data_IF_838010931089
#
_entry.id   IF_838010931089
#
_cell.length_a   1.000
_cell.length_b   1.000
_cell.length_c   1.000
_cell.angle_alpha   90.00
_cell.angle_beta   90.00
_cell.angle_gamma   90.00
#
_symmetry.space_group_name_H-M   'P 1'
#
loop_
_entity.id
_entity.type
_entity.pdbx_description
1 polymer ?
#
# COMPACT_ATOMS: atom_id res chain seq x y z
N UNK A 1 -15.67 32.63 -0.80
CA UNK A 1 -15.51 33.16 0.44
C UNK A 1 -16.35 32.05 1.48
N UNK A 2 -17.22 32.13 0.84
CA UNK A 2 -18.69 30.96 2.00
C UNK A 2 -17.72 29.50 2.05
N UNK A 3 -17.25 29.02 1.37
CA UNK A 3 -17.21 27.60 2.09
C UNK A 3 -15.44 27.42 3.20
N UNK A 4 -14.86 28.74 2.73
CA UNK A 4 -13.64 29.02 3.64
C UNK A 4 -14.32 29.28 5.04
N UNK A 5 -15.37 29.82 5.41
CA UNK A 5 -15.94 29.89 6.05
C UNK A 5 -16.72 28.47 7.28
N UNK A 6 -17.31 27.86 6.50
CA UNK A 6 -17.63 26.64 6.70
C UNK A 6 -16.61 25.71 7.28
N UNK A 7 -15.74 25.69 6.45
CA UNK A 7 -14.36 24.83 7.16
C UNK A 7 -13.72 25.40 8.29
N UNK A 8 -13.79 26.63 8.49
CA UNK A 8 -13.68 27.38 9.85
C UNK A 8 -14.61 26.78 11.28
N UNK A 9 -15.62 26.04 10.63
CA UNK A 9 -16.56 25.69 11.76
C UNK A 9 -16.61 23.96 11.57
N UNK A 10 -15.83 23.58 11.42
CA UNK A 10 -15.76 22.01 11.96
C UNK A 10 -14.88 21.90 12.84
N UNK A 11 -15.61 21.41 14.02
CA UNK A 11 -15.23 21.13 15.30
C UNK A 11 -14.62 20.02 14.97
N UNK A 12 -13.44 20.00 15.65
CA UNK A 12 -12.14 18.92 15.44
C UNK A 12 -11.32 18.83 16.51
N UNK A 13 -10.89 17.66 17.49
CA UNK A 13 -10.12 17.34 18.06
C UNK A 13 -8.71 17.78 17.62
N UNK A 14 -7.99 18.45 18.31
CA UNK A 14 -6.28 18.25 17.87
C UNK A 14 -5.58 18.46 19.12
N UNK A 15 -4.92 16.99 18.28
CA UNK A 15 -4.03 16.28 20.07
C UNK A 15 -2.42 16.47 19.79
N UNK A 16 -2.31 17.55 20.54
CA UNK A 16 -1.38 18.16 20.44
C UNK A 16 0.10 17.38 21.24
N UNK A 17 1.33 17.48 20.50
CA UNK A 17 2.54 16.33 20.67
C UNK A 17 3.59 17.32 21.26
N UNK A 18 4.17 17.38 21.71
CA UNK A 18 5.65 18.06 21.76
C UNK A 18 6.94 17.12 21.22
N UNK A 19 7.51 18.08 20.39
CA UNK A 19 9.11 17.45 19.58
C UNK A 19 9.39 16.24 20.51
N UNK A 20 9.59 16.60 21.64
CA UNK A 20 10.33 16.03 22.75
C UNK A 20 9.73 14.38 22.96
N UNK A 21 8.69 14.35 23.25
CA UNK A 21 7.93 13.02 23.37
C UNK A 21 7.87 12.42 21.99
N UNK A 22 7.78 12.90 20.93
CA UNK A 22 7.54 12.39 19.64
C UNK A 22 9.47 11.70 19.20
N UNK A 23 10.15 12.31 20.10
CA UNK A 23 11.61 12.03 19.83
C UNK A 23 11.57 10.57 20.70
N UNK A 24 10.95 10.42 21.60
CA UNK A 24 11.09 9.36 22.81
C UNK A 24 10.81 8.43 22.06
N UNK A 25 9.45 8.73 21.41
CA UNK A 25 8.60 7.37 20.98
C UNK A 25 9.69 6.97 19.67
N UNK A 26 10.44 7.53 18.42
CA UNK A 26 10.47 7.67 17.25
C UNK A 26 12.20 6.49 17.81
N UNK A 27 12.82 6.94 18.84
CA UNK A 27 13.70 5.72 19.26
C UNK A 27 13.05 4.31 19.53
N UNK A 28 12.08 4.13 19.90
CA UNK A 28 11.36 2.84 19.77
C UNK A 28 10.92 2.39 18.67
N UNK A 29 9.93 3.28 18.17
CA UNK A 29 9.31 2.92 16.95
C UNK A 29 10.29 3.69 15.55
N UNK A 30 11.03 2.32 14.74
CA UNK A 30 11.82 2.39 14.03
C UNK A 30 11.15 3.26 12.48
N UNK A 31 9.95 2.94 12.31
CA UNK A 31 8.95 3.61 10.89
C UNK A 31 8.69 4.75 11.22
N UNK A 32 8.89 5.80 12.43
CA UNK A 32 8.85 7.01 12.26
C UNK A 32 9.58 7.94 11.83
N UNK A 33 9.45 8.59 11.14
CA UNK A 33 10.29 9.65 10.23
C UNK A 33 11.26 10.47 11.21
N UNK A 34 12.32 11.24 11.46
CA UNK A 34 13.50 11.99 12.24
C UNK A 34 12.49 13.16 11.93
N UNK A 35 11.79 14.44 12.86
CA UNK A 35 11.63 15.33 12.82
C UNK A 35 12.15 16.29 13.91
N UNK A 36 12.64 17.47 13.10
CA UNK A 36 13.18 18.98 13.81
C UNK A 36 12.39 20.00 13.49
N UNK A 37 11.63 20.46 14.01
CA UNK A 37 10.75 21.75 14.04
C UNK A 37 11.39 22.78 14.83
N UNK A 38 11.45 23.96 14.08
CA UNK A 38 11.66 25.24 14.71
C UNK A 38 10.61 26.42 15.10
N UNK A 39 10.95 26.85 15.76
CA UNK A 39 10.03 27.84 16.56
C UNK A 39 8.85 27.71 16.58
N UNK A 40 7.97 28.35 15.60
CA UNK A 40 7.04 28.24 15.13
C UNK A 40 5.98 27.08 14.03
N UNK A 41 7.34 26.21 13.80
CA UNK A 41 6.53 25.57 12.56
C UNK A 41 5.74 24.08 13.63
N UNK A 42 4.79 23.48 12.62
CA UNK A 42 4.39 22.48 13.21
C UNK A 42 3.93 21.43 12.01
N UNK A 43 4.27 20.27 12.48
CA UNK A 43 3.61 18.91 11.65
C UNK A 43 2.51 18.20 11.48
N UNK A 44 1.85 18.21 10.51
CA UNK A 44 0.18 17.51 11.51
C UNK A 44 0.22 16.26 10.54
N UNK A 45 -0.59 15.53 11.86
CA UNK A 45 -0.93 13.92 11.57
C UNK A 45 -2.33 14.05 11.13
N UNK A 46 -2.53 13.26 10.43
CA UNK A 46 -3.90 12.77 9.65
C UNK A 46 -4.40 11.49 10.07
N UNK A 47 -5.43 11.00 10.19
CA UNK A 47 -5.80 9.77 10.73
C UNK A 47 -5.89 9.04 9.62
N UNK A 48 -6.40 10.14 8.62
CA UNK A 48 -6.52 9.40 6.93
C UNK A 48 -5.85 10.13 6.52
N UNK A 49 -4.98 9.64 5.22
CA UNK A 49 -4.49 10.51 3.97
C UNK A 49 -6.02 10.84 3.27
N UNK A 50 -6.55 11.82 3.37
CA UNK A 50 -7.93 11.93 2.88
C UNK A 50 -8.32 11.61 1.34
N UNK A 51 -8.69 10.50 0.83
CA UNK A 51 -9.34 10.41 -0.48
C UNK A 51 -9.88 11.81 -1.18
N UNK A 52 -10.58 12.54 0.04
CA UNK A 52 -10.72 14.28 -0.67
C UNK A 52 -9.09 14.18 -0.52
N UNK A 53 -8.63 15.57 -1.49
CA UNK A 53 -7.83 16.41 -1.27
C UNK A 53 -8.57 17.83 -0.11
N UNK A 54 -8.00 17.53 0.88
CA UNK A 54 -7.95 18.52 2.20
C UNK A 54 -8.27 20.02 1.43
N UNK A 55 -8.94 20.46 0.81
CA UNK A 55 -9.01 21.88 0.46
C UNK A 55 -8.93 22.75 1.35
N UNK A 56 -7.52 22.79 1.08
CA UNK A 56 -6.35 23.79 2.43
C UNK A 56 -5.14 23.56 2.88
N UNK A 57 -4.53 22.25 3.09
CA UNK A 57 -3.69 21.56 3.58
C UNK A 57 -2.60 21.31 2.70
N UNK A 58 -2.81 20.43 1.85
CA UNK A 58 -1.97 20.07 0.49
C UNK A 58 -2.23 21.02 -0.32
N UNK A 59 -2.09 22.44 -0.51
CA UNK A 59 -2.35 23.05 -1.43
C UNK A 59 -1.50 24.31 -1.28
N UNK A 60 -1.12 24.27 0.29
CA UNK A 60 -0.15 25.26 0.34
C UNK A 60 0.32 24.64 1.50
N UNK A 61 1.41 24.19 1.39
CA UNK A 61 2.93 23.85 2.91
C UNK A 61 2.93 25.21 3.50
N UNK A 62 2.84 26.28 3.83
CA UNK A 62 2.82 27.26 4.50
C UNK A 62 2.08 27.58 4.92
N UNK A 63 1.17 27.27 5.06
CA UNK A 63 -0.27 27.48 5.69
C UNK A 63 -0.33 27.92 7.29
N UNK A 64 -0.20 29.02 8.15
CA UNK A 64 -0.67 29.24 9.11
C UNK A 64 -2.17 28.32 9.86
N UNK A 65 -1.75 27.55 10.98
CA UNK A 65 -2.95 27.44 11.62
C UNK A 65 -3.36 28.44 13.07
N UNK A 66 -4.04 28.59 12.98
CA UNK A 66 -4.54 29.13 14.69
C UNK A 66 -4.80 28.45 15.64
N UNK A 67 -4.23 28.05 16.78
CA UNK A 67 -4.99 27.49 17.80
C UNK A 67 -5.99 27.59 18.22
N UNK A 68 -6.92 26.89 18.33
CA UNK A 68 -8.14 27.79 19.86
C UNK A 68 -7.90 27.66 21.12
N UNK A 69 -8.04 28.97 21.35
CA UNK A 69 -7.71 29.18 23.05
C UNK A 69 -6.10 29.74 23.08
N UNK A 70 -5.28 29.64 22.11
CA UNK A 70 -4.39 30.05 22.32
C UNK A 70 -3.83 31.26 20.82
N UNK A 71 -3.01 31.73 21.20
CA UNK A 71 -2.80 33.33 20.13
C UNK A 71 -1.46 32.58 19.04
N UNK A 72 -1.08 31.58 19.36
CA UNK A 72 -0.05 30.61 18.71
C UNK A 72 -0.40 30.26 17.30
N UNK A 73 0.23 31.61 16.24
CA UNK A 73 -0.20 30.83 14.92
C UNK A 73 0.65 30.07 14.65
N UNK A 74 0.37 29.02 14.09
CA UNK A 74 1.25 27.88 13.96
C UNK A 74 1.54 27.49 12.18
N UNK A 75 3.02 27.32 11.79
CA UNK A 75 3.31 27.65 9.93
C UNK A 75 3.41 25.35 10.07
N UNK A 76 2.30 25.08 9.43
CA UNK A 76 2.36 24.21 8.24
C UNK A 76 3.18 23.27 7.59
N UNK A 77 4.49 23.37 8.31
CA UNK A 77 5.28 22.89 6.93
C UNK A 77 5.54 21.24 6.77
N UNK A 78 4.92 20.20 7.67
CA UNK A 78 4.97 18.76 6.90
C UNK A 78 3.31 18.32 7.54
N UNK A 79 3.07 17.46 6.59
CA UNK A 79 2.16 16.32 7.15
C UNK A 79 2.17 14.92 6.95
N UNK A 80 1.31 14.36 7.69
CA UNK A 80 2.25 12.80 7.79
C UNK A 80 0.72 11.93 7.95
N UNK A 81 1.07 10.67 8.23
CA UNK A 81 -0.16 9.78 9.20
C UNK A 81 -0.23 8.69 9.88
N UNK A 82 1.55 8.83 10.13
CA UNK A 82 2.14 8.15 11.05
C UNK A 82 2.48 8.45 12.43
N UNK A 83 1.41 8.01 12.86
CA UNK A 83 1.25 8.94 14.54
C UNK A 83 1.97 7.99 15.76
N UNK A 84 2.36 8.56 16.58
CA UNK A 84 3.27 7.61 17.24
C UNK A 84 2.64 6.61 18.62
N UNK A 85 3.06 5.52 18.85
CA UNK A 85 2.08 4.83 19.53
C UNK A 85 1.06 4.13 18.66
N UNK A 86 0.75 4.67 17.66
CA UNK A 86 -0.46 4.30 16.56
C UNK A 86 -1.26 4.96 16.40
N UNK A 87 -2.06 5.08 15.37
CA UNK A 87 -3.34 5.84 15.12
C UNK A 87 -4.32 5.96 15.97
N UNK A 88 -4.80 4.73 16.23
CA UNK A 88 -6.23 4.45 17.00
C UNK A 88 -6.10 4.85 18.87
N UNK A 89 -4.69 5.71 19.31
CA UNK A 89 -4.64 5.77 20.26
C UNK A 89 -5.16 7.20 20.02
N UNK A 90 -5.19 8.24 19.27
CA UNK A 90 -5.82 9.58 19.14
C UNK A 90 -7.25 9.94 18.71
N UNK A 91 -7.71 10.78 19.48
CA UNK A 91 -9.27 10.91 18.61
C UNK A 91 -9.50 11.39 17.53
N UNK A 92 -8.31 12.33 16.73
CA UNK A 92 -8.70 12.57 15.46
C UNK A 92 -7.15 13.00 14.67
N UNK A 93 -7.12 14.20 14.70
CA UNK A 93 -5.65 14.94 14.27
C UNK A 93 -4.80 15.05 15.53
N UNK A 94 -3.49 14.61 14.83
CA UNK A 94 -2.05 15.01 15.78
C UNK A 94 -1.78 16.58 15.15
N UNK A 95 -1.37 17.36 15.95
CA UNK A 95 -0.19 18.33 15.58
C UNK A 95 1.36 18.11 16.54
N UNK A 96 2.25 17.95 16.17
CA UNK A 96 3.78 17.62 16.39
C UNK A 96 4.08 19.06 16.34
N UNK A 97 4.58 19.75 17.60
CA UNK A 97 4.92 21.11 17.90
C UNK A 97 5.82 21.16 18.23
N UNK A 98 6.63 22.66 18.53
CA UNK A 98 7.85 23.04 19.23
C UNK A 98 8.03 22.72 20.64
N UNK A 99 8.85 22.44 21.67
CA UNK A 99 8.62 22.33 22.45
C UNK A 99 8.26 23.63 23.28
N UNK A 100 8.76 23.99 22.93
CA UNK A 100 8.45 25.70 23.25
C UNK A 100 7.14 26.17 23.40
N UNK A 101 6.64 25.89 22.12
CA UNK A 101 5.25 26.30 21.58
C UNK A 101 4.06 25.12 22.35
N UNK A 102 4.62 24.09 22.32
CA UNK A 102 3.84 22.74 23.36
C UNK A 102 3.26 23.51 24.66
N UNK A 103 4.64 24.02 25.37
CA UNK A 103 4.46 24.57 26.96
C UNK A 103 3.60 26.11 26.93
N UNK A 104 3.65 26.56 25.61
CA UNK A 104 2.66 27.84 25.87
C UNK A 104 1.42 27.09 25.65
N UNK A 105 1.15 26.22 25.17
CA UNK A 105 -0.38 25.64 24.93
C UNK A 105 -1.23 25.61 26.60
N UNK A 106 -2.16 26.21 26.68
CA UNK A 106 -3.18 25.65 27.80
C UNK A 106 -4.02 24.52 27.30
N UNK A 107 -4.14 23.51 27.82
CA UNK A 107 -4.98 22.50 27.57
C UNK A 107 -4.87 21.04 28.35
N UNK A 108 -6.39 20.47 28.45
CA UNK A 108 -6.54 18.74 29.00
C UNK A 108 -4.85 18.07 28.65
N UNK A 109 -4.62 18.03 29.91
CA UNK A 109 -2.90 17.20 29.26
C UNK A 109 -3.39 15.72 29.80
N UNK A 110 -3.10 14.96 28.91
CA UNK A 110 -3.09 13.54 28.41
C UNK A 110 -2.28 12.13 28.61
N UNK A 111 -1.85 11.56 29.26
CA UNK A 111 -0.83 10.41 29.42
C UNK A 111 -0.85 9.71 28.28
N UNK A 112 0.18 9.46 27.61
CA UNK A 112 -0.11 7.81 26.65
C UNK A 112 1.69 7.16 27.37
N UNK A 113 1.19 5.87 27.85
CA UNK A 113 2.43 4.70 28.15
C UNK A 113 3.16 4.33 26.94
N UNK A 114 4.20 4.13 26.94
CA UNK A 114 4.75 2.94 26.07
C UNK A 114 5.59 1.60 26.73
N UNK A 115 5.69 0.91 26.28
CA UNK A 115 6.36 -0.38 27.00
C UNK A 115 6.63 -1.30 25.73
N UNK A 116 8.23 -1.28 25.66
CA UNK A 116 8.52 -2.60 25.03
C UNK A 116 8.99 -3.61 25.72
N UNK A 117 7.76 -4.90 25.94
CA UNK A 117 7.97 -6.13 25.97
C UNK A 117 9.07 -6.52 25.41
N UNK A 118 9.56 -7.59 26.37
CA UNK A 118 10.86 -8.66 26.16
C UNK A 118 10.43 -10.11 24.85
N UNK A 119 10.96 -10.76 24.22
CA UNK A 119 10.32 -11.55 23.36
C UNK A 119 10.16 -13.16 24.86
N UNK A 120 9.36 -13.24 25.57
CA UNK A 120 8.95 -14.12 26.32
C UNK A 120 7.97 -15.02 26.56
N UNK A 121 7.90 -16.46 26.76
CA UNK A 121 6.76 -16.85 27.21
C UNK A 121 6.12 -16.34 27.90
N UNK A 122 5.95 -15.44 28.50
CA UNK A 122 5.25 -14.97 30.28
C UNK A 122 4.55 -13.89 29.83
N UNK A 123 5.45 -13.12 28.32
CA UNK A 123 4.96 -11.99 27.84
C UNK A 123 3.93 -12.55 26.62
N UNK A 124 4.03 -13.65 26.13
CA UNK A 124 3.50 -13.82 25.12
C UNK A 124 1.86 -14.65 25.99
N UNK A 125 1.59 -14.59 27.15
CA UNK A 125 0.47 -15.09 28.10
C UNK A 125 0.29 -13.40 28.50
N UNK A 126 0.72 -12.53 28.93
CA UNK A 126 0.49 -11.39 28.99
C UNK A 126 -0.42 -10.41 27.99
N UNK A 127 0.49 -10.67 26.63
CA UNK A 127 -0.19 -9.96 25.68
C UNK A 127 -1.86 -10.82 25.28
N UNK A 128 -1.69 -11.95 25.49
CA UNK A 128 -3.32 -12.78 25.02
C UNK A 128 -4.17 -12.04 26.08
N UNK A 129 -4.29 -12.43 27.20
CA UNK A 129 -4.92 -11.46 28.31
C UNK A 129 -5.05 -9.86 27.98
N UNK A 130 -3.94 -8.80 27.80
CA UNK A 130 -4.16 -8.14 27.63
C UNK A 130 -4.98 -7.43 26.24
N UNK A 131 -4.69 -8.56 25.05
CA UNK A 131 -6.16 -8.49 24.02
C UNK A 131 -7.39 -9.56 24.34
N UNK A 132 -7.89 -9.95 25.24
CA UNK A 132 -8.75 -10.51 25.97
C UNK A 132 -9.36 -8.83 26.37
N UNK A 133 -8.82 -8.39 27.30
CA UNK A 133 -9.44 -7.51 27.65
C UNK A 133 -9.67 -6.17 26.68
N UNK A 134 -9.11 -5.82 25.60
CA UNK A 134 -9.20 -4.85 25.06
C UNK A 134 -10.44 -4.97 24.18
N UNK A 135 -10.57 -6.63 23.55
CA UNK A 135 -11.97 -7.20 22.90
C UNK A 135 -13.11 -7.16 23.94
N UNK A 136 -12.97 -7.51 24.88
CA UNK A 136 -14.17 -7.82 26.13
C UNK A 136 -14.99 -6.84 26.64
N UNK A 137 -14.07 -5.84 26.62
CA UNK A 137 -14.70 -4.49 27.63
C UNK A 137 -15.20 -3.32 26.70
N UNK A 138 -14.97 -3.77 25.55
CA UNK A 138 -14.76 -2.52 24.14
C UNK A 138 -14.41 -1.06 24.78
N UNK A 139 -13.15 -1.34 25.27
CA UNK A 139 -12.45 -0.10 25.98
C UNK A 139 -12.07 0.82 24.98
N UNK A 140 -13.29 2.05 24.58
CA UNK A 140 -12.99 3.22 23.97
C UNK A 140 -13.19 4.25 24.87
N UNK A 141 -12.36 5.28 24.68
CA UNK A 141 -12.73 6.45 25.09
C UNK A 141 -12.98 7.42 23.77
N UNK A 142 -14.04 8.23 24.36
CA UNK A 142 -14.38 9.28 23.84
C UNK A 142 -14.53 10.82 24.44
N UNK A 143 -14.20 11.62 23.35
CA UNK A 143 -14.59 12.65 23.84
C UNK A 143 -15.29 13.31 22.67
N UNK A 144 -16.91 14.00 23.43
CA UNK A 144 -18.30 14.42 22.87
C UNK A 144 -17.86 15.82 22.85
N UNK A 145 -18.25 16.29 21.74
CA UNK A 145 -18.37 17.77 21.37
C UNK A 145 -19.83 18.24 21.59
N UNK A 146 -20.31 19.00 22.49
CA UNK A 146 -21.44 19.50 22.80
C UNK A 146 -22.16 20.78 21.11
N UNK A 147 -23.10 21.31 21.61
CA UNK A 147 -23.55 22.74 21.29
C UNK A 147 -22.65 24.08 22.20
N UNK A 148 -22.82 23.32 23.30
CA UNK A 148 -22.36 24.85 24.35
C UNK A 148 -20.59 24.22 24.89
N UNK A 149 -19.94 23.22 24.20
CA UNK A 149 -18.57 23.15 23.80
C UNK A 149 -18.22 24.26 22.78
N UNK A 150 -17.22 25.37 22.96
CA UNK A 150 -16.61 26.69 22.22
C UNK A 150 -15.11 26.64 22.44
N UNK A 151 -14.86 27.04 20.82
CA UNK A 151 -13.32 27.00 20.38
C UNK A 151 -12.49 27.07 22.02
N UNK A 152 -11.96 26.72 22.25
CA UNK A 152 -10.84 27.10 23.35
C UNK A 152 -10.62 26.26 24.55
N UNK A 153 -12.45 25.82 25.01
CA UNK A 153 -12.40 25.01 26.11
C UNK A 153 -11.59 23.01 26.06
N UNK A 154 -11.47 23.23 27.53
CA UNK A 154 -10.77 22.29 27.51
C UNK A 154 -11.96 20.52 27.53
N UNK A 155 -11.81 19.95 26.41
CA UNK A 155 -12.28 18.84 26.51
C UNK A 155 -12.07 17.65 27.43
N UNK A 156 -13.20 16.89 28.06
CA UNK A 156 -13.53 15.55 28.37
C UNK A 156 -13.28 14.83 27.75
N UNK A 157 -12.58 13.04 28.28
CA UNK A 157 -12.28 12.36 28.29
C UNK A 157 -13.45 11.01 28.45
N UNK A 158 -14.30 10.90 28.17
CA UNK A 158 -15.40 9.84 28.81
C UNK A 158 -15.74 8.41 28.28
N UNK A 159 -16.04 7.58 28.90
CA UNK A 159 -15.86 5.94 28.38
C UNK A 159 -17.25 6.04 27.53
N UNK A 160 -18.11 6.74 27.45
CA UNK A 160 -19.33 6.55 26.65
C UNK A 160 -19.69 7.42 25.42
N UNK A 161 -19.86 7.16 24.73
CA UNK A 161 -20.24 8.21 23.16
C UNK A 161 -21.69 8.83 23.42
N UNK A 162 -21.75 10.26 23.42
CA UNK A 162 -22.68 10.98 23.45
C UNK A 162 -23.52 10.48 21.79
N UNK A 163 -24.75 11.20 21.84
CA UNK A 163 -25.87 11.68 20.50
C UNK A 163 -25.40 12.56 19.75
N UNK A 164 -24.10 13.39 20.34
CA UNK A 164 -23.58 14.64 19.82
C UNK A 164 -22.40 14.13 19.06
N UNK A 165 -21.68 14.85 18.26
CA UNK A 165 -20.83 14.59 17.81
C UNK A 165 -19.57 13.85 19.24
N UNK A 166 -18.84 12.77 18.40
CA UNK A 166 -17.98 12.48 19.06
C UNK A 166 -16.73 11.84 18.32
N UNK A 167 -15.48 11.81 19.07
CA UNK A 167 -14.14 11.03 18.53
C UNK A 167 -14.05 10.58 19.40
N UNK A 168 -13.29 9.02 18.84
CA UNK A 168 -13.20 7.86 20.07
C UNK A 168 -11.82 7.68 19.18
N UNK A 169 -11.01 6.41 20.43
CA UNK A 169 -9.82 5.91 20.76
C UNK A 169 -10.12 4.83 21.08
N UNK A 170 -8.72 3.65 21.16
CA UNK A 170 -8.43 3.16 21.99
C UNK A 170 -7.13 3.59 22.74
N UNK A 171 -7.80 3.59 24.11
CA UNK A 171 -6.73 3.57 25.03
C UNK A 171 -5.72 2.36 25.26
N UNK A 172 -6.00 1.08 24.55
CA UNK A 172 -4.84 -0.10 24.53
C UNK A 172 -4.20 -0.13 23.02
N UNK A 173 -3.20 -0.16 22.63
CA UNK A 173 -2.78 -0.16 21.55
C UNK A 173 -1.80 -1.62 21.51
N UNK A 174 -2.15 -2.87 21.03
CA UNK A 174 -0.90 -4.22 20.98
C UNK A 174 -0.72 -3.73 19.80
N UNK A 175 0.58 -3.22 19.44
CA UNK A 175 1.39 -3.22 18.12
C UNK A 175 1.18 -4.95 17.62
N UNK A 176 1.79 -5.65 18.05
CA UNK A 176 2.19 -7.64 17.94
C UNK A 176 1.04 -7.80 17.29
N UNK A 177 -0.35 -7.89 17.42
CA UNK A 177 -1.08 -7.96 17.45
C UNK A 177 -1.84 -8.19 16.01
N UNK A 178 -1.90 -6.39 16.13
CA UNK A 178 -1.94 -5.87 14.60
C UNK A 178 -1.32 -5.99 13.60
N UNK A 179 -0.05 -6.67 14.26
CA UNK A 179 1.04 -7.41 12.97
C UNK A 179 0.55 -8.38 12.86
N UNK A 180 0.29 -9.35 13.30
CA UNK A 180 -0.03 -10.56 13.03
C UNK A 180 -1.18 -10.47 11.86
N UNK A 181 -2.16 -10.10 12.40
CA UNK A 181 -3.52 -10.26 11.83
C UNK A 181 -2.79 -9.36 10.02
N UNK A 182 -2.61 -8.27 9.98
CA UNK A 182 -1.82 -7.87 8.87
C UNK A 182 -0.44 -9.04 8.50
N UNK A 183 -0.15 -9.76 8.62
CA UNK A 183 0.93 -10.02 8.09
C UNK A 183 0.14 -11.43 7.71
N UNK A 184 -0.83 -11.93 8.64
CA UNK A 184 -1.57 -13.28 8.40
C UNK A 184 -2.23 -13.03 6.92
N UNK A 185 -2.41 -11.61 6.88
CA UNK A 185 -3.63 -11.24 5.80
C UNK A 185 -3.13 -11.19 4.57
N UNK A 186 -2.10 -10.44 4.34
CA UNK A 186 -1.20 -9.84 3.35
C UNK A 186 -0.35 -11.79 3.06
N UNK A 187 0.12 -12.29 3.92
CA UNK A 187 0.60 -13.66 3.77
C UNK A 187 -1.00 -14.13 2.47
N UNK A 188 -1.65 -14.10 2.95
CA UNK A 188 -2.30 -15.51 2.36
C UNK A 188 -2.59 -14.66 1.49
N UNK A 189 -3.14 -13.35 1.24
CA UNK A 189 -3.45 -12.72 -0.59
C UNK A 189 -2.15 -13.01 -1.52
N UNK A 190 -1.08 -12.94 -0.93
CA UNK A 190 0.26 -13.08 -1.49
C UNK A 190 0.74 -13.94 -1.94
N UNK A 191 0.24 -15.41 -1.48
CA UNK A 191 -0.15 -16.77 -1.49
C UNK A 191 -1.31 -16.82 -2.65
N UNK A 192 -2.50 -16.37 -2.67
CA UNK A 192 -3.46 -16.60 -3.69
C UNK A 192 -2.62 -15.65 -5.03
N UNK A 193 -2.57 -14.49 -4.90
CA UNK A 193 -1.57 -13.66 -6.14
C UNK A 193 -0.68 -14.45 -6.99
N UNK A 194 0.32 -15.33 -6.11
CA UNK A 194 1.21 -15.87 -6.50
C UNK A 194 0.50 -17.45 -7.25
N UNK A 195 -0.25 -18.15 -6.67
CA UNK A 195 -0.82 -19.61 -6.99
C UNK A 195 -1.44 -18.77 -8.35
N UNK A 196 -2.69 -18.31 -8.30
CA UNK A 196 -3.35 -18.01 -9.21
C UNK A 196 -2.67 -17.39 -10.41
N UNK A 197 -1.81 -16.22 -10.00
CA UNK A 197 -0.89 -16.08 -11.65
C UNK A 197 -0.25 -16.26 -11.92
N UNK A 198 0.58 -17.55 -11.42
CA UNK A 198 1.38 -18.59 -11.98
C UNK A 198 0.58 -19.58 -12.73
N UNK A 199 -0.53 -20.36 -12.14
CA UNK A 199 -1.49 -21.07 -12.73
C UNK A 199 -1.77 -20.14 -14.36
N UNK A 200 -2.32 -19.25 -14.11
CA UNK A 200 -2.99 -18.18 -15.18
C UNK A 200 -1.49 -18.16 -16.39
N UNK A 201 -0.69 -17.72 -15.91
CA UNK A 201 0.55 -17.46 -17.10
C UNK A 201 1.03 -19.00 -17.92
N UNK A 202 1.08 -20.21 -17.22
CA UNK A 202 1.48 -21.61 -17.46
C UNK A 202 0.34 -21.95 -18.35
N UNK A 203 -0.72 -21.73 -18.16
CA UNK A 203 -1.83 -21.89 -18.58
C UNK A 203 -2.04 -21.33 -20.32
N UNK A 204 -1.89 -19.84 -19.97
CA UNK A 204 -1.65 -19.12 -21.05
C UNK A 204 -0.44 -19.21 -22.41
N UNK A 205 1.00 -19.86 -21.55
CA UNK A 205 1.76 -20.21 -22.29
C UNK A 205 1.79 -21.61 -23.27
N UNK A 206 0.76 -22.61 -22.16
CA UNK A 206 0.80 -24.05 -22.97
C UNK A 206 -0.14 -24.09 -23.42
N UNK A 207 -1.53 -22.90 -24.19
CA UNK A 207 -2.32 -22.48 -24.94
C UNK A 207 -1.61 -21.74 -26.41
N UNK A 208 -0.56 -20.87 -25.88
CA UNK A 208 -0.26 -20.45 -26.83
C UNK A 208 0.92 -21.21 -27.74
N UNK A 209 1.86 -22.10 -26.65
CA UNK A 209 2.52 -22.94 -27.03
C UNK A 209 1.66 -24.44 -28.20
N UNK A 210 0.16 -24.64 -28.27
CA UNK A 210 -0.49 -25.71 -28.55
C UNK A 210 -0.96 -24.72 -29.99
N UNK A 211 -1.26 -23.96 -29.97
CA UNK A 211 -1.49 -23.14 -30.81
C UNK A 211 -0.59 -22.98 -32.34
N UNK A 212 0.82 -22.80 -31.93
CA UNK A 212 2.00 -22.67 -32.59
C UNK A 212 2.16 -23.48 -33.34
N UNK A 213 2.42 -24.47 -32.44
CA UNK A 213 2.50 -26.11 -32.63
C UNK A 213 1.46 -26.72 -33.69
N UNK A 214 0.23 -26.49 -33.75
CA UNK A 214 -1.19 -26.33 -34.29
C UNK A 214 -0.87 -26.08 -35.65
N UNK A 215 -0.62 -24.61 -36.03
CA UNK A 215 -0.11 -24.09 -37.18
C UNK A 215 0.72 -23.93 -38.31
N UNK A 216 2.00 -24.72 -37.54
CA UNK A 216 3.39 -25.11 -37.66
C UNK A 216 2.96 -26.84 -38.80
N UNK A 217 1.83 -27.45 -37.94
CA UNK A 217 1.50 -28.87 -38.49
C UNK A 217 0.61 -28.12 -39.95
N UNK A 218 0.16 -27.47 -39.71
CA UNK A 218 -0.96 -26.80 -41.00
C UNK A 218 -0.07 -26.34 -42.07
N UNK A 219 1.09 -25.86 -41.67
CA UNK A 219 1.60 -25.32 -43.23
C UNK A 219 2.81 -26.04 -43.24
N UNK A 220 2.83 -27.19 -42.65
CA UNK A 220 4.20 -28.24 -42.88
C UNK A 220 3.94 -28.83 -44.35
N UNK A 221 3.09 -28.67 -45.16
CA UNK A 221 2.70 -28.93 -46.69
C UNK A 221 3.28 -28.14 -47.18
N UNK A 222 2.80 -27.05 -47.09
CA UNK A 222 2.78 -25.53 -48.03
C UNK A 222 4.95 -25.38 -48.09
N UNK A 223 5.50 -25.75 -46.85
CA UNK A 223 6.64 -25.55 -46.20
C UNK A 223 7.40 -26.67 -46.97
N UNK A 224 7.34 -27.55 -47.32
CA UNK A 224 7.65 -28.91 -48.57
C UNK A 224 7.70 -28.16 -50.17
N UNK A 225 6.53 -27.92 -50.12
CA UNK A 225 6.12 -27.16 -51.65
C UNK A 225 7.50 -26.06 -51.68
N UNK A 226 7.76 -24.98 -50.82
CA UNK A 226 8.16 -24.27 -50.60
C UNK A 226 10.11 -24.71 -50.96
N UNK A 227 10.36 -25.28 -49.93
CA UNK A 227 11.38 -26.62 -49.97
C UNK A 227 12.09 -26.73 -51.56
N UNK A 228 10.85 -27.50 -52.28
CA UNK A 228 11.00 -28.15 -53.35
C UNK A 228 11.40 -26.84 -54.30
N UNK A 229 11.12 -25.84 -53.99
CA UNK A 229 11.19 -24.47 -55.13
C UNK A 229 12.57 -23.34 -55.10
N UNK A 230 13.36 -24.38 -53.72
CA UNK A 230 14.78 -23.85 -53.74
C UNK A 230 14.69 -22.72 -52.34
N UNK A 231 13.84 -22.44 -51.31
CA UNK A 231 13.53 -21.71 -50.30
C UNK A 231 14.84 -22.20 -49.07
N UNK A 232 15.62 -21.57 -48.77
CA UNK A 232 16.08 -21.66 -47.61
C UNK A 232 15.89 -21.75 -46.78
N UNK A 233 16.35 -23.52 -45.85
CA UNK A 233 15.77 -23.48 -44.90
C UNK A 233 15.70 -22.70 -43.43
N UNK A 234 17.00 -21.86 -43.35
CA UNK A 234 17.62 -20.91 -42.85
C UNK A 234 16.21 -19.79 -42.92
N UNK A 235 16.17 -18.86 -43.79
CA UNK A 235 15.06 -17.75 -43.73
C UNK A 235 13.88 -18.46 -43.42
N UNK A 236 13.37 -20.37 -43.29
CA UNK A 236 11.93 -20.61 -42.51
C UNK A 236 12.38 -20.81 -41.66
N UNK A 237 13.05 -21.30 -40.72
CA UNK A 237 13.31 -21.09 -39.15
C UNK A 237 13.22 -19.11 -39.14
N UNK A 238 13.77 -18.52 -39.17
CA UNK A 238 13.91 -17.17 -38.71
C UNK A 238 12.15 -16.40 -39.11
N UNK A 239 11.59 -16.60 -40.06
CA UNK A 239 9.91 -16.97 -39.83
C UNK A 239 9.28 -17.59 -39.23
N UNK A 240 9.69 -18.46 -38.49
CA UNK A 240 8.81 -19.18 -37.32
C UNK A 240 9.16 -18.14 -36.32
N UNK A 241 10.80 -18.28 -35.63
CA UNK A 241 11.00 -17.68 -34.82
C UNK A 241 9.99 -15.94 -34.83
N UNK A 242 10.21 -15.78 -35.98
CA UNK A 242 9.69 -14.24 -35.81
C UNK A 242 8.39 -14.49 -35.42
N UNK A 243 7.39 -14.81 -35.91
CA UNK A 243 6.05 -15.37 -35.98
C UNK A 243 5.58 -15.85 -34.52
N UNK A 244 6.77 -16.80 -33.69
CA UNK A 244 6.24 -16.88 -32.42
C UNK A 244 6.88 -15.80 -31.49
N UNK A 245 8.00 -14.94 -31.89
CA UNK A 245 8.10 -13.88 -31.38
C UNK A 245 6.93 -12.55 -30.87
N UNK A 246 6.08 -12.68 -31.88
CA UNK A 246 5.39 -11.70 -31.86
C UNK A 246 4.02 -12.11 -30.91
N UNK A 247 3.70 -13.52 -30.82
CA UNK A 247 2.72 -14.13 -30.11
C UNK A 247 2.57 -13.89 -28.78
N UNK A 248 3.95 -14.16 -28.61
CA UNK A 248 4.07 -13.94 -26.92
C UNK A 248 4.26 -12.78 -26.84
N UNK A 249 5.31 -11.72 -27.21
CA UNK A 249 5.31 -10.25 -27.37
C UNK A 249 3.71 -9.40 -26.60
N UNK A 250 2.95 -9.78 -27.47
CA UNK A 250 1.51 -9.28 -27.07
C UNK A 250 1.05 -9.17 -25.96
N UNK A 251 1.10 -10.46 -25.18
CA UNK A 251 0.46 -10.92 -23.86
C UNK A 251 0.99 -9.88 -22.92
N UNK A 252 2.70 -10.16 -22.72
CA UNK A 252 3.80 -9.71 -22.47
C UNK A 252 3.31 -8.07 -22.04
N UNK A 253 3.57 -7.15 -23.25
CA UNK A 253 3.55 -6.18 -23.09
C UNK A 253 2.08 -5.17 -22.47
N UNK A 254 0.91 -6.43 -22.82
CA UNK A 254 -0.15 -5.66 -22.10
C UNK A 254 -0.18 -5.81 -21.14
N UNK A 255 0.21 -7.13 -20.51
CA UNK A 255 0.46 -6.99 -19.00
C UNK A 255 0.97 -6.58 -17.94
N UNK A 256 2.21 -6.54 -18.81
CA UNK A 256 2.73 -4.83 -17.94
C UNK A 256 2.41 -3.42 -18.30
N UNK A 257 1.57 -3.59 -19.49
CA UNK A 257 1.17 -2.08 -19.34
C UNK A 257 -0.32 -1.70 -18.73
N UNK A 258 -0.90 -3.28 -18.03
CA UNK A 258 -1.88 -3.15 -17.26
C UNK A 258 -1.28 -2.87 -16.06
N UNK A 259 0.14 -3.81 -15.40
CA UNK A 259 0.71 -3.83 -13.82
C UNK A 259 1.21 -1.99 -13.47
N UNK A 260 1.58 -1.59 -14.97
CA UNK A 260 2.06 0.00 -14.92
C UNK A 260 0.84 0.85 -14.52
N UNK A 261 0.00 0.82 -14.94
CA UNK A 261 -1.75 1.83 -15.08
C UNK A 261 -1.72 1.50 -13.60
N UNK A 262 -2.10 -0.03 -12.92
CA UNK A 262 -2.66 0.18 -11.78
C UNK A 262 -1.85 -0.12 -11.05
N UNK A 263 -0.40 -0.13 -10.54
CA UNK A 263 0.66 0.35 -9.55
C UNK A 263 0.57 2.34 -9.88
N UNK A 264 0.21 2.77 -10.76
CA UNK A 264 0.32 4.63 -10.97
C UNK A 264 -0.95 5.23 -10.18
N UNK A 265 -2.57 4.08 -10.23
CA UNK A 265 -3.43 4.70 -9.61
C UNK A 265 -3.22 4.38 -8.03
N UNK A 266 -2.50 3.07 -8.20
CA UNK A 266 -2.23 2.42 -6.46
C UNK A 266 -1.71 3.51 -5.48
N UNK A 267 -0.56 4.08 -6.22
CA UNK A 267 0.60 4.85 -6.16
C UNK A 267 -0.23 6.77 -5.42
N UNK A 268 -1.56 6.62 -5.83
CA UNK A 268 -2.43 7.43 -5.80
C UNK A 268 -3.21 7.31 -4.01
N UNK A 269 -3.20 6.13 -4.09
CA UNK A 269 -4.25 5.49 -2.71
C UNK A 269 -3.58 5.50 -1.72
N UNK A 270 -2.37 4.65 -2.02
CA UNK A 270 -1.21 4.12 -1.14
C UNK A 270 0.30 5.10 -0.72
N UNK A 271 0.39 4.75 0.71
CA UNK A 271 1.33 5.77 1.19
C UNK A 271 2.97 5.18 1.10
N UNK A 272 3.14 3.92 0.56
CA UNK A 272 4.21 3.36 -0.01
C UNK A 272 3.72 2.08 -0.75
N UNK A 273 3.06 2.42 -2.39
CA UNK A 273 3.30 1.87 -3.08
C UNK A 273 3.93 0.01 -3.32
N UNK A 274 3.82 -0.71 -3.70
CA UNK A 274 4.67 -1.97 -3.57
C UNK A 274 5.51 -1.63 -4.60
N UNK A 275 5.88 -0.46 -5.33
CA UNK A 275 6.43 0.10 -6.87
C UNK A 275 7.63 -0.65 -6.69
N UNK A 276 8.42 -0.74 -5.73
CA UNK A 276 9.67 -1.64 -6.04
C UNK A 276 9.59 -3.00 -6.22
N UNK A 277 8.69 -3.21 -5.99
CA UNK A 277 8.62 -5.33 -6.16
C UNK A 277 7.67 -5.31 -7.66
N UNK A 278 7.26 -4.30 -8.11
CA UNK A 278 6.88 -4.37 -9.84
C UNK A 278 7.90 -4.75 -10.35
N UNK A 279 9.21 -4.03 -10.29
CA UNK A 279 10.01 -4.68 -11.49
C UNK A 279 10.25 -6.00 -11.19
N UNK A 280 10.38 -6.79 -9.60
CA UNK A 280 10.79 -8.31 -10.07
C UNK A 280 9.76 -8.95 -9.91
N UNK A 281 8.34 -8.09 -10.23
CA UNK A 281 7.49 -9.60 -10.44
C UNK A 281 7.28 -9.10 -12.42
N UNK A 282 7.40 -8.46 -12.88
CA UNK A 282 7.64 -7.94 -14.54
C UNK A 282 8.67 -8.83 -14.76
N UNK A 283 10.00 -9.23 -14.04
CA UNK A 283 11.46 -9.97 -14.43
C UNK A 283 10.81 -11.46 -13.94
N UNK A 284 10.20 -11.50 -13.34
CA UNK A 284 9.29 -13.29 -13.09
C UNK A 284 8.36 -13.37 -14.39
N UNK A 285 7.92 -12.71 -14.71
CA UNK A 285 6.57 -12.85 -16.20
C UNK A 285 7.73 -13.08 -17.24
N UNK A 286 8.43 -12.41 -17.34
CA UNK A 286 9.02 -12.34 -18.63
C UNK A 286 10.08 -13.48 -18.62
N UNK A 287 10.59 -13.60 -17.36
CA UNK A 287 11.67 -15.07 -17.32
C UNK A 287 10.63 -16.28 -18.11
N UNK A 288 9.38 -16.43 -17.11
CA UNK A 288 8.42 -17.80 -17.47
C UNK A 288 7.90 -17.52 -18.96
N UNK A 289 7.19 -16.23 -19.60
CA UNK A 289 7.23 -15.95 -21.01
C UNK A 289 8.68 -16.33 -21.60
N UNK A 290 9.54 -16.20 -21.51
CA UNK A 290 10.72 -16.31 -22.45
C UNK A 290 10.70 -17.87 -22.23
N UNK A 291 10.75 -18.23 -21.34
CA UNK A 291 11.02 -20.25 -21.18
C UNK A 291 9.30 -21.04 -22.07
N UNK A 292 8.57 -20.47 -22.22
CA UNK A 292 7.63 -20.68 -22.86
C UNK A 292 7.86 -20.15 -24.68
N UNK A 293 8.18 -19.37 -24.81
CA UNK A 293 8.72 -19.06 -26.26
C UNK A 293 10.01 -19.86 -26.79
N UNK A 294 11.07 -19.94 -26.00
CA UNK A 294 12.29 -21.44 -26.58
C UNK A 294 11.44 -22.51 -26.57
N UNK A 295 10.85 -22.74 -25.66
CA UNK A 295 9.94 -24.76 -25.32
C UNK A 295 9.29 -24.28 -27.14
N UNK A 296 8.60 -23.31 -27.34
CA UNK A 296 8.34 -23.45 -28.42
C UNK A 296 8.60 -23.20 -30.00
N UNK A 297 9.53 -22.52 -29.93
CA UNK A 297 10.62 -22.52 -31.25
C UNK A 297 11.14 -23.91 -31.21
N UNK A 298 11.77 -24.57 -30.37
CA UNK A 298 12.67 -25.30 -29.68
C UNK A 298 11.42 -26.90 -30.86
N UNK A 299 10.43 -26.89 -29.92
CA UNK A 299 9.38 -27.94 -30.46
C UNK A 299 8.85 -27.82 -31.28
N UNK A 300 8.49 -26.61 -32.39
CA UNK A 300 8.47 -26.13 -33.59
C UNK A 300 9.37 -26.60 -34.93
N UNK A 301 10.91 -25.75 -34.40
CA UNK A 301 11.76 -26.27 -35.34
C UNK A 301 12.14 -27.06 -35.88
N UNK A 302 12.01 -28.07 -34.45
CA UNK A 302 12.52 -29.97 -34.86
C UNK A 302 11.43 -30.51 -35.59
N UNK A 303 10.03 -30.14 -35.56
CA UNK A 303 9.21 -30.82 -36.36
C UNK A 303 9.49 -30.25 -37.69
N UNK A 304 10.18 -29.07 -38.30
CA UNK A 304 10.19 -28.94 -39.71
C UNK A 304 11.49 -29.71 -40.05
N UNK A 305 12.36 -29.78 -38.78
CA UNK A 305 13.60 -30.92 -39.24
C UNK A 305 13.50 -32.07 -39.35
N UNK A 306 12.59 -32.48 -38.83
CA UNK A 306 12.65 -34.17 -38.86
C UNK A 306 11.79 -34.68 -40.19
N UNK A 307 12.37 -35.65 -41.14
CA UNK A 307 12.08 -35.52 -42.22
C UNK A 307 10.43 -36.56 -42.25
N UNK A 308 9.45 -35.85 -43.18
CA UNK A 308 7.76 -36.54 -42.44
C UNK A 308 7.53 -38.04 -42.99
N UNK A 309 8.28 -38.87 -42.87
CA UNK A 309 8.29 -40.05 -43.20
C UNK A 309 7.45 -40.84 -41.87
N UNK A 310 7.34 -40.50 -40.98
CA UNK A 310 6.45 -40.87 -39.72
C UNK A 310 4.95 -40.62 -39.95
N UNK A 311 4.46 -39.22 -40.68
CA UNK A 311 3.30 -38.66 -40.57
C UNK A 311 2.27 -38.90 -41.65
N UNK A 312 2.60 -40.35 -42.08
CA UNK A 312 1.56 -41.46 -42.61
C UNK A 312 0.94 -42.01 -42.14
N UNK A 313 -0.37 -41.93 -41.50
CA UNK A 313 -1.40 -42.28 -40.80
C UNK A 313 -1.94 -42.61 -41.85
N UNK A 314 -2.01 -44.40 -41.94
CA UNK A 314 -3.04 -44.96 -42.57
C UNK A 314 -4.35 -45.01 -41.91
#
# INVERSE_FOLDING_TARGET
>A
RDQADQVRKQPGVYNVIAMRDYQRAAHLQHYLAPVRLRGNEALLMLPTRTSFRPVGARRNPDRAIILPGSDASLLLTRTTNLFPTGRNNFFDRGLLVSDRTFDMLEGTTDRLYMARLPKSKATAATLRQLQHLENSQNLQEYVNIGSSERDGNDLRVTDRASTTLNFWRNPLGIQSFQQGIVNTLYGFLFFLILLLGGVFVVATGSILLLKQVIAARQEARHFQILKHLGMDPRQLRITIYRQAAVVFAVPFLFGTTIGLCMISVLTTYLDNPPSRYLGLMILIYAIIDWLFYEATVHITARMVDEPVSRWAID
#
